data_IF_301623695928
#
_entry.id   IF_301623695928
#
_cell.length_a   1.000
_cell.length_b   1.000
_cell.length_c   1.000
_cell.angle_alpha   90.00
_cell.angle_beta   90.00
_cell.angle_gamma   90.00
#
_symmetry.space_group_name_H-M   'P 1'
#
loop_
_entity.id
_entity.type
_entity.pdbx_description
1 polymer ?
#
# COMPACT_ATOMS: atom_id res chain seq x y z
N UNK A 1 -35.07 47.88 -6.48
CA UNK A 1 -34.53 46.92 -6.66
C UNK A 1 -34.59 45.65 -6.01
N UNK A 2 -35.37 44.54 -6.93
CA UNK A 2 -35.30 42.51 -6.31
C UNK A 2 -33.66 42.21 -5.69
N UNK A 3 -33.77 41.52 -4.52
CA UNK A 3 -32.49 41.04 -3.38
C UNK A 3 -32.09 40.19 -4.74
N UNK A 4 -32.64 39.55 -5.98
CA UNK A 4 -31.51 38.95 -6.79
C UNK A 4 -31.07 39.99 -7.73
N UNK A 5 -31.24 40.82 -7.89
CA UNK A 5 -30.72 41.67 -8.70
C UNK A 5 -29.49 42.55 -8.04
N UNK A 6 -29.80 42.25 -6.75
CA UNK A 6 -28.27 42.81 -5.60
C UNK A 6 -27.44 41.81 -5.13
N UNK A 7 -27.53 40.59 -5.80
CA UNK A 7 -26.93 39.66 -5.46
C UNK A 7 -25.78 39.18 -6.61
N UNK A 8 -26.67 39.19 -8.27
CA UNK A 8 -26.23 39.39 -9.54
C UNK A 8 -24.84 40.22 -9.52
N UNK A 9 -25.36 41.53 -9.30
CA UNK A 9 -24.28 42.28 -9.13
C UNK A 9 -23.22 42.41 -8.33
N UNK A 10 -23.62 41.91 -7.35
CA UNK A 10 -22.60 41.94 -5.86
C UNK A 10 -21.51 40.57 -6.19
N UNK A 11 -22.16 39.35 -6.81
CA UNK A 11 -21.25 38.27 -7.40
C UNK A 11 -20.83 38.81 -8.50
N UNK A 12 -20.82 39.49 -9.31
CA UNK A 12 -20.35 40.04 -11.08
C UNK A 12 -18.78 40.86 -10.47
N UNK A 13 -19.13 41.82 -9.54
CA UNK A 13 -17.70 42.48 -8.92
C UNK A 13 -16.38 41.76 -8.20
N UNK A 14 -17.61 40.64 -7.65
CA UNK A 14 -16.38 39.42 -6.91
C UNK A 14 -15.36 38.15 -7.69
N UNK A 15 -15.85 38.27 -9.00
CA UNK A 15 -15.22 36.95 -9.35
C UNK A 15 -14.18 38.08 -10.43
N UNK A 16 -12.73 37.57 -9.95
CA UNK A 16 -11.57 38.22 -11.08
C UNK A 16 -11.77 37.84 -12.41
N UNK A 17 -11.40 39.11 -12.98
CA UNK A 17 -11.15 38.52 -14.73
C UNK A 17 -10.40 37.47 -15.03
N UNK A 18 -11.44 36.26 -15.69
CA UNK A 18 -10.06 35.12 -16.32
C UNK A 18 -9.10 35.75 -17.27
N UNK A 19 -8.00 35.27 -16.26
CA UNK A 19 -6.36 36.22 -17.32
C UNK A 19 -6.53 35.45 -18.81
N UNK A 20 -6.55 36.67 -19.44
CA UNK A 20 -6.50 36.74 -20.92
C UNK A 20 -6.26 35.05 -21.50
N UNK A 21 -6.86 34.41 -21.71
CA UNK A 21 -6.31 33.03 -22.26
C UNK A 21 -4.68 32.71 -22.52
N UNK A 22 -3.55 32.72 -22.00
CA UNK A 22 -2.62 32.27 -22.45
C UNK A 22 -2.73 30.58 -22.88
N UNK A 23 -2.44 31.08 -24.25
CA UNK A 23 -3.03 29.69 -25.26
C UNK A 23 -1.92 28.40 -24.39
N UNK A 24 -2.26 27.76 -23.39
CA UNK A 24 -2.05 26.55 -23.10
C UNK A 24 -0.90 25.59 -23.98
N UNK A 25 -1.68 25.05 -25.08
CA UNK A 25 -1.25 24.44 -25.76
C UNK A 25 0.26 24.74 -27.03
N UNK A 26 0.24 26.24 -26.90
CA UNK A 26 1.67 26.86 -27.41
C UNK A 26 2.61 26.57 -26.28
N UNK A 27 2.54 26.69 -24.82
CA UNK A 27 3.61 26.81 -23.46
C UNK A 27 3.72 25.47 -23.71
N UNK A 28 2.73 24.16 -23.98
CA UNK A 28 3.15 23.06 -23.79
C UNK A 28 4.15 22.37 -24.95
N UNK A 29 4.16 23.00 -26.18
CA UNK A 29 4.64 22.47 -27.55
C UNK A 29 5.78 23.23 -27.51
N UNK A 30 6.15 24.26 -26.68
CA UNK A 30 7.59 25.03 -26.65
C UNK A 30 8.77 23.90 -25.59
N UNK A 31 7.64 23.31 -24.54
CA UNK A 31 8.47 23.04 -23.41
C UNK A 31 9.12 21.15 -24.19
N UNK A 32 8.20 20.86 -25.36
CA UNK A 32 8.66 19.55 -25.95
C UNK A 32 10.11 19.70 -26.95
N UNK A 33 9.73 20.47 -27.32
CA UNK A 33 11.00 21.14 -28.05
C UNK A 33 12.12 21.06 -27.53
N UNK A 34 12.37 21.34 -26.76
CA UNK A 34 13.72 21.49 -25.71
C UNK A 34 14.42 20.17 -25.29
N UNK A 35 13.48 19.25 -25.00
CA UNK A 35 13.96 18.07 -24.81
C UNK A 35 14.56 17.00 -25.77
N UNK A 36 14.01 17.61 -26.84
CA UNK A 36 14.70 16.21 -27.80
C UNK A 36 16.20 16.89 -28.59
N UNK A 37 16.76 18.19 -27.65
CA UNK A 37 18.41 18.14 -28.14
C UNK A 37 19.32 17.94 -27.09
N UNK A 38 19.11 17.24 -26.15
CA UNK A 38 19.61 16.90 -25.00
C UNK A 38 20.28 14.87 -24.61
N UNK A 39 19.77 14.59 -25.88
CA UNK A 39 20.26 13.28 -25.78
C UNK A 39 20.95 12.76 -27.18
N UNK A 40 22.27 13.20 -26.81
CA UNK A 40 23.47 12.25 -27.53
C UNK A 40 24.57 12.31 -26.79
N UNK A 41 25.09 11.72 -26.25
CA UNK A 41 26.51 11.18 -25.36
C UNK A 41 26.22 11.14 -24.27
N UNK A 42 25.99 9.83 -24.00
CA UNK A 42 26.81 8.85 -22.77
C UNK A 42 27.19 7.14 -23.76
N UNK A 43 28.30 7.11 -24.48
CA UNK A 43 28.83 5.52 -24.60
C UNK A 43 29.67 5.01 -23.49
N UNK A 44 30.01 4.19 -23.10
CA UNK A 44 30.61 2.87 -22.31
C UNK A 44 30.18 2.77 -21.41
N UNK A 45 30.20 1.57 -20.45
CA UNK A 45 31.32 0.40 -20.68
C UNK A 45 30.43 -1.31 -20.06
N UNK A 46 30.52 -1.84 -21.26
CA UNK A 46 30.31 -3.22 -20.88
C UNK A 46 31.63 -3.68 -19.75
N UNK A 47 31.14 -3.95 -18.37
CA UNK A 47 32.38 -4.45 -17.28
C UNK A 47 32.06 -6.32 -17.05
N UNK A 48 32.00 -6.90 -17.67
CA UNK A 48 32.36 -8.70 -17.53
C UNK A 48 32.82 -8.29 -15.87
N UNK A 49 32.32 -8.94 -14.57
CA UNK A 49 32.99 -9.60 -13.43
C UNK A 49 32.79 -11.08 -13.86
N UNK A 50 33.65 -11.62 -13.74
CA UNK A 50 33.99 -13.28 -13.67
C UNK A 50 33.66 -13.52 -11.96
N UNK A 51 33.21 -15.00 -12.21
CA UNK A 51 32.83 -15.45 -11.20
C UNK A 51 34.22 -16.05 -10.43
N UNK A 52 34.85 -15.74 -9.02
CA UNK A 52 36.09 -16.70 -8.16
C UNK A 52 35.42 -16.86 -6.79
N UNK A 53 34.88 -18.59 -7.00
CA UNK A 53 35.30 -19.47 -6.14
C UNK A 53 36.41 -19.60 -5.78
N UNK A 54 36.22 -19.48 -4.05
CA UNK A 54 37.09 -19.67 -2.95
C UNK A 54 36.88 -20.59 -1.78
N UNK A 55 37.61 -21.56 -1.66
CA UNK A 55 37.00 -22.75 -0.73
C UNK A 55 38.27 -22.15 0.70
N UNK A 56 37.75 -21.80 1.68
CA UNK A 56 38.53 -21.98 2.85
C UNK A 56 37.80 -22.76 4.24
N UNK A 57 37.97 -24.12 3.92
CA UNK A 57 37.57 -24.76 5.19
C UNK A 57 38.78 -25.32 6.15
N UNK A 58 38.44 -24.28 7.11
CA UNK A 58 39.33 -24.99 8.38
C UNK A 58 38.61 -25.18 9.51
N UNK A 59 38.77 -26.73 9.75
CA UNK A 59 38.70 -27.20 10.61
C UNK A 59 39.20 -26.52 11.80
N UNK A 60 38.43 -26.23 13.03
CA UNK A 60 39.62 -25.94 14.28
C UNK A 60 38.40 -26.47 15.42
N UNK A 61 38.64 -27.88 15.87
CA UNK A 61 38.44 -28.83 16.56
C UNK A 61 38.73 -27.91 17.80
N UNK A 62 38.02 -27.38 18.65
CA UNK A 62 37.73 -26.88 20.26
C UNK A 62 36.57 -27.45 20.74
N UNK A 63 37.10 -29.05 21.44
CA UNK A 63 35.95 -29.08 22.28
C UNK A 63 35.44 -28.43 23.51
N UNK A 64 34.64 -27.81 23.32
CA UNK A 64 34.11 -26.75 24.46
C UNK A 64 32.50 -27.33 24.67
N UNK A 65 32.13 -28.53 25.37
CA UNK A 65 30.54 -29.03 25.94
C UNK A 65 30.55 -27.96 26.83
N UNK A 66 30.02 -26.44 26.39
CA UNK A 66 28.97 -25.63 27.52
C UNK A 66 28.01 -26.25 26.86
N UNK A 67 27.03 -27.20 27.06
CA UNK A 67 25.86 -27.37 27.73
C UNK A 67 24.89 -26.66 28.25
N UNK A 68 25.20 -25.08 27.41
CA UNK A 68 24.64 -23.65 27.75
C UNK A 68 22.94 -24.03 26.88
N UNK A 69 22.10 -24.87 27.65
CA UNK A 69 20.76 -25.14 26.78
C UNK A 69 20.25 -23.87 27.62
N UNK A 70 20.41 -22.92 25.83
CA UNK A 70 19.70 -21.62 25.38
C UNK A 70 18.44 -21.84 25.74
N UNK A 71 17.38 -22.06 26.76
CA UNK A 71 16.11 -22.05 26.45
C UNK A 71 15.70 -21.20 25.43
N UNK A 72 14.58 -22.00 24.39
CA UNK A 72 14.42 -21.34 23.50
C UNK A 72 13.33 -20.24 24.00
N UNK A 73 13.66 -18.72 24.02
CA UNK A 73 12.78 -17.94 24.61
C UNK A 73 11.09 -18.45 23.87
N UNK A 74 10.15 -18.08 24.54
CA UNK A 74 8.66 -18.59 24.54
C UNK A 74 8.60 -17.68 23.06
N UNK A 75 7.94 -17.64 21.74
CA UNK A 75 7.34 -17.73 21.04
C UNK A 75 6.66 -16.06 21.73
N UNK A 76 7.04 -14.89 21.16
CA UNK A 76 6.58 -14.13 21.41
C UNK A 76 4.98 -13.88 21.04
N UNK A 77 4.06 -13.54 22.16
CA UNK A 77 2.74 -13.60 21.89
C UNK A 77 2.12 -12.19 20.86
N UNK A 78 1.95 -12.87 19.61
CA UNK A 78 1.09 -12.08 18.45
C UNK A 78 -0.01 -11.16 18.73
N UNK A 79 0.14 -10.09 18.79
CA UNK A 79 -1.09 -9.55 19.61
C UNK A 79 -2.24 -9.38 18.67
N UNK A 80 -3.63 -9.95 18.56
CA UNK A 80 -4.74 -10.07 17.90
C UNK A 80 -5.13 -8.12 17.56
N UNK A 81 -6.02 -8.66 16.42
CA UNK A 81 -6.56 -6.88 16.21
C UNK A 81 -7.50 -7.02 17.23
N UNK A 82 -8.31 -5.81 17.86
CA UNK A 82 -9.39 -5.85 18.56
C UNK A 82 -10.35 -5.51 17.14
N UNK A 83 -11.74 -6.28 17.82
CA UNK A 83 -12.78 -6.08 16.69
C UNK A 83 -13.23 -4.78 16.35
N UNK A 84 -13.81 -4.60 14.88
CA UNK A 84 -14.35 -3.29 14.70
C UNK A 84 -15.74 -3.99 14.06
N UNK A 85 -16.57 -2.92 14.82
CA UNK A 85 -18.16 -2.61 13.74
C UNK A 85 -18.03 -2.46 12.22
N UNK A 86 -18.43 -3.33 11.00
CA UNK A 86 -18.55 -3.05 10.31
C UNK A 86 -20.21 -2.45 9.83
N UNK A 87 -20.84 -1.22 9.31
CA UNK A 87 -21.67 -1.29 9.06
C UNK A 87 -21.99 -0.24 7.77
N UNK A 88 -22.58 -0.69 6.85
CA UNK A 88 -22.69 0.12 5.51
C UNK A 88 -21.76 -0.02 4.56
N UNK A 89 -20.77 -0.84 4.80
CA UNK A 89 -19.13 -0.74 4.35
C UNK A 89 -17.94 0.12 4.90
N UNK A 90 -19.12 0.73 5.64
CA UNK A 90 -17.86 1.91 6.73
C UNK A 90 -16.99 1.35 8.08
N UNK A 91 -16.25 0.80 8.60
CA UNK A 91 -16.05 0.35 10.02
C UNK A 91 -16.05 1.74 10.40
N UNK A 92 -16.56 1.07 12.14
CA UNK A 92 -17.25 2.45 12.58
C UNK A 92 -15.96 2.53 14.11
N UNK A 93 -15.83 3.70 14.21
CA UNK A 93 -15.28 4.43 15.70
C UNK A 93 -15.76 3.55 17.24
N UNK A 94 -14.69 3.52 17.81
CA UNK A 94 -15.11 3.27 18.84
C UNK A 94 -14.21 4.22 20.65
N UNK A 95 -14.02 3.59 21.29
CA UNK A 95 -13.60 4.47 22.51
C UNK A 95 -12.18 4.45 22.15
N UNK A 96 -11.42 3.05 21.97
CA UNK A 96 -10.12 3.07 21.29
C UNK A 96 -9.28 3.82 20.51
N UNK A 97 -10.10 4.53 19.56
CA UNK A 97 -10.21 5.65 18.72
C UNK A 97 -10.18 7.33 19.11
N UNK A 98 -10.50 7.32 20.38
CA UNK A 98 -10.41 8.42 21.10
C UNK A 98 -9.14 8.73 22.12
N UNK A 99 -8.67 9.77 22.78
CA UNK A 99 -7.98 9.91 23.17
C UNK A 99 -8.48 9.61 24.83
N UNK A 100 -8.01 8.87 25.41
CA UNK A 100 -8.14 8.16 27.00
C UNK A 100 -7.25 9.27 27.86
N UNK A 101 -7.85 10.04 28.26
CA UNK A 101 -7.42 10.76 29.33
C UNK A 101 -6.44 10.13 30.77
N UNK A 102 -7.08 9.24 31.09
CA UNK A 102 -6.35 8.16 31.97
C UNK A 102 -4.80 7.61 31.03
N UNK A 103 -5.06 7.36 30.04
CA UNK A 103 -3.40 6.80 29.41
C UNK A 103 -2.68 7.66 28.87
N UNK A 104 -1.54 6.60 29.20
CA UNK A 104 -0.40 8.08 29.04
C UNK A 104 -0.14 8.28 27.22
N UNK A 105 0.22 9.74 27.27
CA UNK A 105 0.60 10.20 25.99
C UNK A 105 1.55 9.91 25.02
N UNK A 106 1.95 8.78 25.27
CA UNK A 106 2.93 7.81 24.53
C UNK A 106 2.80 6.29 24.54
N UNK A 107 3.65 6.16 23.15
CA UNK A 107 3.37 4.43 23.15
C UNK A 107 4.34 4.28 24.38
N UNK A 108 4.31 2.95 25.53
CA UNK A 108 5.08 2.78 26.45
C UNK A 108 6.29 1.41 25.95
N UNK A 109 7.73 2.17 26.45
CA UNK A 109 8.35 1.23 25.99
C UNK A 109 8.23 -0.56 26.12
N UNK A 110 9.04 -1.10 25.58
CA UNK A 110 8.85 -2.32 26.24
C UNK A 110 7.93 -3.58 25.39
N UNK A 111 7.29 -2.74 23.96
CA UNK A 111 6.49 -3.50 23.14
C UNK A 111 7.59 -4.82 22.91
N UNK A 112 6.88 -6.13 22.84
CA UNK A 112 7.30 -7.19 22.13
C UNK A 112 6.93 -7.68 20.55
N UNK A 113 5.97 -6.71 20.47
CA UNK A 113 5.03 -6.90 19.06
C UNK A 113 4.56 -5.49 18.74
N UNK A 114 3.73 -5.64 17.35
CA UNK A 114 3.31 -4.64 17.00
C UNK A 114 2.17 -4.91 15.89
N UNK A 115 0.88 -4.89 15.71
CA UNK A 115 0.14 -5.37 14.18
C UNK A 115 -0.44 -4.00 13.84
N UNK A 116 -0.41 -4.08 12.55
CA UNK A 116 -1.32 -3.18 11.89
C UNK A 116 -2.66 -3.80 11.66
N UNK A 117 -4.03 -3.18 11.88
CA UNK A 117 -5.13 -3.70 12.26
C UNK A 117 -5.91 -2.70 11.40
N UNK A 118 -7.18 -3.27 10.69
CA UNK A 118 -8.40 -2.38 10.19
C UNK A 118 -8.80 -1.00 11.50
N UNK A 119 -9.16 0.28 11.29
CA UNK A 119 -9.36 1.35 12.07
C UNK A 119 -10.71 1.58 11.61
N UNK A 120 -10.94 2.91 12.31
CA UNK A 120 -12.79 3.63 11.16
C UNK A 120 -12.13 3.90 9.95
N UNK A 121 -13.53 3.98 9.38
CA UNK A 121 -13.49 4.29 8.35
C UNK A 121 -13.86 3.78 6.88
N UNK A 122 -13.00 3.45 5.61
CA UNK A 122 -13.03 2.91 4.91
C UNK A 122 -12.62 1.61 4.81
N UNK A 123 -12.17 0.27 4.24
CA UNK A 123 -11.90 -0.45 4.76
C UNK A 123 -10.51 -0.40 4.25
N UNK A 124 -9.48 -0.79 4.19
CA UNK A 124 -7.62 -1.39 4.40
C UNK A 124 -7.73 -3.10 4.72
N UNK A 125 -6.73 -2.87 3.66
CA UNK A 125 -5.94 -4.19 3.63
C UNK A 125 -4.46 -3.66 4.33
N UNK A 126 -4.61 -5.16 5.29
CA UNK A 126 -3.82 -4.84 6.55
C UNK A 126 -3.45 -5.96 6.57
N UNK A 127 -1.69 -6.27 6.49
CA UNK A 127 -0.56 -7.21 6.81
C UNK A 127 -0.90 -8.39 7.79
N UNK A 128 -1.16 -9.90 7.59
CA UNK A 128 -1.27 -10.81 8.42
C UNK A 128 -0.71 -11.08 9.48
N UNK A 129 0.73 -10.56 9.28
CA UNK A 129 1.97 -10.98 10.11
C UNK A 129 1.59 -9.91 10.66
N UNK A 130 2.74 -9.71 11.88
CA UNK A 130 3.09 -8.93 13.22
C UNK A 130 4.44 -8.42 13.28
N UNK A 131 4.69 -7.12 12.97
CA UNK A 131 6.21 -6.43 13.12
C UNK A 131 6.68 -6.80 15.17
N UNK A 132 7.68 -8.05 14.85
CA UNK A 132 8.31 -8.47 16.31
C UNK A 132 9.69 -8.35 15.91
N UNK A 133 10.42 -7.45 14.81
CA UNK A 133 11.52 -6.89 15.35
C UNK A 133 11.57 -5.12 15.50
N UNK A 134 12.40 -4.70 15.89
CA UNK A 134 12.72 -3.14 15.69
C UNK A 134 11.34 -2.54 16.56
N UNK A 135 10.37 -3.51 17.00
CA UNK A 135 9.66 -2.75 17.94
C UNK A 135 9.12 -1.33 18.20
N UNK A 136 10.69 -1.31 19.24
CA UNK A 136 11.02 -0.07 19.74
C UNK A 136 11.34 0.99 18.88
N UNK A 137 11.73 0.91 17.91
CA UNK A 137 11.94 2.04 17.03
C UNK A 137 10.88 2.36 15.61
N UNK A 138 9.12 2.03 16.06
CA UNK A 138 8.73 2.52 15.74
C UNK A 138 7.74 2.80 16.99
N UNK A 139 7.79 2.57 18.06
CA UNK A 139 7.28 3.10 19.09
C UNK A 139 7.77 4.52 19.01
N UNK A 140 9.26 4.60 19.05
CA UNK A 140 10.32 5.74 19.30
C UNK A 140 9.87 7.03 18.30
N UNK A 141 9.48 6.12 16.87
CA UNK A 141 8.95 7.19 15.71
C UNK A 141 7.74 7.36 16.15
N UNK A 142 6.74 6.71 16.50
CA UNK A 142 5.33 7.78 16.43
C UNK A 142 5.25 8.82 17.81
N UNK A 143 6.11 8.30 19.02
CA UNK A 143 6.36 9.30 19.93
C UNK A 143 6.86 10.23 19.67
N UNK A 144 7.82 10.72 18.52
CA UNK A 144 8.50 11.56 17.86
C UNK A 144 7.79 12.36 17.07
N UNK A 145 6.57 11.68 16.97
CA UNK A 145 5.33 13.28 15.62
C UNK A 145 5.30 13.97 16.40
N UNK A 146 4.93 15.39 16.10
CA UNK A 146 4.53 16.55 16.60
C UNK A 146 2.96 16.22 16.98
N UNK A 147 2.87 17.27 18.02
CA UNK A 147 1.51 17.05 18.26
C UNK A 147 0.41 17.81 17.26
N UNK A 148 -0.75 17.55 17.69
CA UNK A 148 -1.57 17.62 16.36
C UNK A 148 -2.18 19.40 17.15
N UNK A 149 -2.86 20.18 16.22
CA UNK A 149 -2.80 21.50 16.32
C UNK A 149 -4.71 21.37 16.63
N UNK A 150 -4.87 21.75 18.20
CA UNK A 150 -5.77 21.62 18.36
C UNK A 150 -7.13 22.13 17.84
N UNK A 151 -6.89 23.41 17.07
CA UNK A 151 -7.96 23.65 16.17
C UNK A 151 -7.29 23.90 14.51
N UNK A 152 -7.25 22.76 13.94
CA UNK A 152 -7.54 22.39 12.49
C UNK A 152 -9.06 22.00 11.72
N UNK A 153 -8.74 22.43 10.60
CA UNK A 153 -9.87 22.76 9.39
C UNK A 153 -9.53 21.33 9.01
N UNK A 154 -10.66 19.80 8.95
CA UNK A 154 -10.14 19.23 8.57
C UNK A 154 -11.18 19.01 7.31
N UNK A 155 -10.66 18.26 6.69
CA UNK A 155 -11.34 17.65 5.24
C UNK A 155 -12.71 17.20 5.29
N UNK A 156 -13.94 16.74 4.34
CA UNK A 156 -14.98 15.83 4.10
C UNK A 156 -14.53 14.46 4.21
N UNK A 157 -12.97 14.64 3.34
CA UNK A 157 -12.93 13.37 2.58
C UNK A 157 -13.33 12.16 3.71
N UNK A 158 -13.25 11.02 2.51
CA UNK A 158 -14.14 9.69 3.69
C UNK A 158 -12.43 8.88 3.06
N UNK A 159 -11.32 8.65 3.92
CA UNK A 159 -10.41 7.54 3.96
C UNK A 159 -10.71 6.52 4.64
N UNK A 160 -9.80 5.48 4.57
CA UNK A 160 -9.15 4.65 5.52
C UNK A 160 -8.82 5.26 6.69
N UNK A 161 -9.14 4.20 8.08
CA UNK A 161 -8.59 4.45 9.34
C UNK A 161 -7.63 2.88 9.67
N UNK A 162 -6.66 3.12 10.40
CA UNK A 162 -5.76 1.81 11.10
C UNK A 162 -5.68 2.09 12.64
N UNK A 163 -5.45 0.89 13.21
CA UNK A 163 -4.67 0.48 14.31
C UNK A 163 -3.30 0.18 14.28
N UNK A 164 -2.60 0.53 15.08
CA UNK A 164 -1.25 0.10 15.50
C UNK A 164 -0.78 -1.00 16.89
N UNK A 165 -1.40 -1.83 17.15
CA UNK A 165 -1.58 -2.74 17.94
C UNK A 165 -0.09 -2.93 18.46
N UNK A 166 0.15 -2.41 19.93
CA UNK A 166 1.39 -2.75 20.57
C UNK A 166 1.29 -4.04 21.23
N UNK A 167 1.66 -5.52 21.75
CA UNK A 167 1.83 -6.27 22.46
C UNK A 167 3.10 -5.99 23.32
N UNK A 168 2.83 -6.55 24.80
CA UNK A 168 3.63 -6.57 25.77
C UNK A 168 3.84 -8.15 26.23
N UNK A 169 4.84 -8.39 27.05
CA UNK A 169 5.43 -9.62 27.55
C UNK A 169 4.13 -10.11 28.91
N UNK A 170 3.90 -9.01 29.26
CA UNK A 170 2.97 -9.44 30.26
C UNK A 170 1.19 -9.55 29.81
N UNK A 171 0.67 -9.77 28.28
CA UNK A 171 -0.24 -10.02 27.31
C UNK A 171 -1.13 -8.57 27.66
N UNK A 172 -0.55 -7.31 27.92
CA UNK A 172 -1.19 -6.41 27.81
C UNK A 172 -0.59 -5.26 26.15
N UNK A 173 -1.70 -4.68 25.99
CA UNK A 173 -1.85 -3.98 25.10
C UNK A 173 -1.97 -2.40 24.72
N UNK A 174 -1.19 -1.38 24.10
CA UNK A 174 -1.50 -0.24 23.69
C UNK A 174 -1.93 0.09 22.24
N UNK A 175 -2.87 0.64 21.68
CA UNK A 175 -3.44 1.08 20.52
C UNK A 175 -3.30 2.49 19.98
N UNK A 176 -2.52 2.55 18.71
CA UNK A 176 -2.47 3.69 18.46
C UNK A 176 -3.88 3.61 17.14
N UNK A 177 -4.26 4.89 17.18
CA UNK A 177 -5.49 4.88 16.20
C UNK A 177 -5.31 6.13 14.95
N UNK A 178 -4.80 5.83 14.12
CA UNK A 178 -4.57 6.87 12.79
C UNK A 178 -5.77 6.88 11.69
N UNK A 179 -6.13 8.16 11.69
CA UNK A 179 -7.20 8.63 10.92
C UNK A 179 -6.64 9.03 9.31
N UNK A 180 -6.22 8.53 8.34
CA UNK A 180 -6.13 8.40 6.56
C UNK A 180 -7.19 9.53 6.25
N UNK A 181 -7.87 10.42 6.86
CA UNK A 181 -9.42 11.04 6.44
C UNK A 181 -9.76 12.34 7.79
N UNK A 182 -9.99 13.79 7.06
CA UNK A 182 -10.65 13.90 7.98
C UNK A 182 -9.33 15.65 8.22
N UNK A 183 -9.11 14.90 9.23
CA UNK A 183 -8.24 15.43 10.38
C UNK A 183 -6.62 15.46 9.82
N UNK A 184 -6.66 13.78 9.55
CA UNK A 184 -5.54 13.51 9.57
C UNK A 184 -4.22 13.43 10.60
N UNK A 185 -4.97 12.62 11.76
CA UNK A 185 -4.48 12.58 13.50
C UNK A 185 -4.20 11.01 13.52
N UNK A 186 -3.37 10.96 14.37
CA UNK A 186 -2.89 10.15 15.24
C UNK A 186 -3.42 10.15 16.82
N UNK A 187 -4.03 9.15 17.35
CA UNK A 187 -4.80 8.73 18.39
C UNK A 187 -3.33 8.30 19.49
N UNK A 188 -2.64 8.87 20.20
CA UNK A 188 -1.57 8.53 21.00
C UNK A 188 -1.77 8.62 22.58
N UNK A 189 -2.98 7.56 23.35
CA UNK A 189 -3.32 7.49 24.78
C UNK A 189 -4.34 8.71 24.78
N UNK A 190 -3.67 9.48 25.61
CA UNK A 190 -4.49 11.08 26.21
C UNK A 190 -4.23 11.97 24.93
N UNK A 191 -4.00 12.03 23.98
CA UNK A 191 -3.58 13.10 22.82
C UNK A 191 -3.50 12.30 21.14
N UNK A 192 -3.62 13.70 20.43
CA UNK A 192 -3.32 13.25 19.29
C UNK A 192 -1.98 13.85 19.04
N UNK A 193 -1.64 13.46 17.78
CA UNK A 193 -0.23 13.50 16.75
C UNK A 193 -0.70 13.54 15.38
N UNK A 194 0.48 14.46 14.66
CA UNK A 194 -0.18 15.25 13.32
C UNK A 194 0.80 13.95 12.75
N UNK A 195 0.23 13.57 11.13
CA UNK A 195 0.85 12.58 10.30
C UNK A 195 1.26 11.50 11.05
N UNK A 196 -0.52 11.10 10.49
CA UNK A 196 -0.35 9.57 10.60
C UNK A 196 0.07 8.98 9.15
N UNK A 197 0.00 9.35 8.52
CA UNK A 197 1.04 8.57 7.13
C UNK A 197 2.61 8.15 7.86
N UNK A 198 2.71 8.93 8.00
CA UNK A 198 4.31 8.77 8.88
C UNK A 198 4.28 7.51 9.43
N UNK A 199 3.25 7.56 10.85
CA UNK A 199 3.34 6.57 11.55
C UNK A 199 3.11 5.56 10.76
N UNK A 200 2.21 4.69 9.78
CA UNK A 200 1.97 4.04 8.94
C UNK A 200 2.84 3.40 7.96
N UNK A 201 3.34 4.16 7.32
CA UNK A 201 4.78 4.16 6.80
C UNK A 201 6.47 3.60 7.21
N UNK A 202 5.95 3.97 8.79
CA UNK A 202 7.46 3.25 9.13
C UNK A 202 6.40 1.70 9.79
N UNK A 203 5.80 1.79 9.86
CA UNK A 203 5.18 0.06 10.23
C UNK A 203 5.85 -0.60 8.76
N UNK A 204 4.73 -0.20 8.05
CA UNK A 204 4.97 -1.05 6.33
C UNK A 204 6.51 -1.35 6.46
N UNK A 205 7.19 -0.32 6.36
CA UNK A 205 8.58 -0.06 6.05
C UNK A 205 9.70 -1.11 7.19
N UNK A 206 9.79 -0.92 8.23
CA UNK A 206 9.75 -2.39 9.57
C UNK A 206 9.67 -3.29 8.99
N UNK A 207 8.06 -3.76 8.84
CA UNK A 207 7.76 -5.19 8.59
C UNK A 207 8.24 -5.66 7.02
N UNK A 208 8.54 -4.61 5.87
CA UNK A 208 9.43 -5.00 4.75
C UNK A 208 10.96 -5.79 5.39
N UNK A 209 11.58 -4.65 5.94
CA UNK A 209 12.78 -5.07 6.74
C UNK A 209 12.87 -6.50 7.28
N UNK A 210 11.88 -7.05 7.95
CA UNK A 210 11.68 -7.97 8.73
C UNK A 210 11.66 -9.28 7.91
N UNK A 211 10.41 -8.81 6.49
CA UNK A 211 10.26 -9.68 5.53
C UNK A 211 11.84 -9.96 5.07
N UNK A 212 12.38 -9.14 4.22
CA UNK A 212 13.44 -9.26 3.36
C UNK A 212 14.62 -9.85 4.45
N UNK A 213 14.43 -10.38 5.55
CA UNK A 213 15.31 -10.95 6.86
C UNK A 213 14.89 -12.54 7.39
N UNK A 214 13.60 -12.63 6.48
CA UNK A 214 12.93 -13.83 7.07
C UNK A 214 12.72 -15.03 5.56
N UNK A 215 12.92 -16.19 6.20
CA UNK A 215 12.23 -16.81 5.44
C UNK A 215 10.78 -16.79 4.82
N UNK A 216 10.24 -16.85 3.65
CA UNK A 216 9.08 -17.01 3.30
C UNK A 216 8.22 -18.26 3.92
N UNK A 217 6.80 -18.06 3.94
CA UNK A 217 6.14 -19.17 4.34
C UNK A 217 6.17 -20.58 3.18
N UNK A 218 6.40 -21.64 4.02
CA UNK A 218 6.40 -22.98 3.24
C UNK A 218 5.15 -23.25 2.34
N UNK A 219 4.17 -22.90 2.84
CA UNK A 219 2.86 -23.15 2.17
C UNK A 219 2.63 -21.93 1.07
N UNK A 220 2.21 -22.27 -0.19
CA UNK A 220 2.12 -21.10 -1.12
C UNK A 220 0.83 -20.63 -1.08
N UNK A 221 0.71 -18.80 -1.21
CA UNK A 221 -0.27 -18.09 -1.16
C UNK A 221 -1.62 -18.85 -2.01
N UNK A 222 -2.61 -18.92 -1.52
CA UNK A 222 -3.86 -19.50 -2.89
C UNK A 222 -4.25 -18.32 -3.36
N UNK A 223 -4.43 -17.80 -4.41
CA UNK A 223 -5.03 -16.94 -5.75
C UNK A 223 -5.90 -16.68 -4.88
N UNK A 224 -5.88 -15.25 -5.30
CA UNK A 224 -7.99 -14.57 -4.39
C UNK A 224 -8.69 -14.36 -5.56
N UNK A 225 -10.30 -14.36 -4.31
CA UNK A 225 -10.96 -14.35 -5.14
C UNK A 225 -11.18 -12.54 -6.22
N UNK A 226 -12.02 -12.43 -6.82
CA UNK A 226 -12.28 -11.36 -7.77
C UNK A 226 -13.04 -10.91 -6.73
N UNK A 227 -13.64 -10.88 -5.66
CA UNK A 227 -14.60 -9.91 -5.11
C UNK A 227 -13.31 -8.50 -4.56
N UNK A 228 -14.06 -7.58 -4.99
CA UNK A 228 -13.89 -6.58 -4.14
C UNK A 228 -14.03 -5.92 -3.27
N UNK A 229 -14.01 -6.61 -2.20
CA UNK A 229 -14.10 -5.97 -0.21
C UNK A 229 -14.69 -4.65 -0.41
N UNK A 230 -14.50 -3.60 -1.70
CA UNK A 230 -14.17 -2.17 -2.01
C UNK A 230 -12.67 -1.48 -0.81
N UNK A 231 -12.10 -2.32 -0.46
CA UNK A 231 -10.47 -2.07 0.39
C UNK A 231 -9.91 -1.34 -0.72
N UNK A 232 -9.49 0.03 -0.14
CA UNK A 232 -8.50 0.39 -1.06
C UNK A 232 -7.10 0.00 -0.73
N UNK A 233 -6.63 -0.07 -1.73
CA UNK A 233 -5.69 -0.83 -2.49
C UNK A 233 -4.43 -0.20 -1.77
N UNK A 234 -3.89 -0.03 -0.54
CA UNK A 234 -2.86 0.25 0.20
C UNK A 234 -1.98 -1.16 0.64
N UNK A 235 -1.97 -1.95 -0.15
CA UNK A 235 -0.95 -3.42 -0.27
C UNK A 235 0.46 -3.05 0.25
N UNK A 236 0.72 -3.39 1.19
CA UNK A 236 1.92 -3.90 1.83
C UNK A 236 2.85 -4.40 0.60
N UNK A 237 2.12 -5.42 -0.08
CA UNK A 237 2.47 -6.30 -1.35
C UNK A 237 2.60 -5.43 -3.11
N UNK A 238 4.16 -5.91 -2.71
CA UNK A 238 4.54 -5.40 -4.36
C UNK A 238 3.99 -6.04 -5.88
N UNK A 239 3.67 -5.84 -6.65
CA UNK A 239 3.21 -6.52 -8.01
C UNK A 239 4.36 -7.23 -7.99
N UNK A 240 5.66 -7.02 -8.40
CA UNK A 240 6.61 -7.69 -8.47
C UNK A 240 6.61 -9.28 -7.92
N UNK A 241 5.93 -8.85 -6.39
CA UNK A 241 6.29 -9.79 -5.58
C UNK A 241 5.12 -10.99 -5.99
N UNK A 242 3.83 -11.00 -6.47
CA UNK A 242 3.01 -11.56 -6.52
C UNK A 242 3.30 -13.17 -7.08
N UNK A 243 2.98 -14.11 -6.07
CA UNK A 243 3.46 -15.77 -5.79
C UNK A 243 1.95 -16.27 -7.19
N UNK A 244 1.01 -15.64 -6.29
CA UNK A 244 -0.03 -16.42 -7.34
C UNK A 244 -1.24 -15.56 -7.76
N UNK A 245 -1.68 -14.94 -8.49
CA UNK A 245 -2.95 -14.42 -9.43
C UNK A 245 -4.30 -15.18 -9.74
N UNK A 246 -5.29 -14.15 -9.55
CA UNK A 246 -6.62 -14.32 -10.77
C UNK A 246 -6.59 -13.21 -11.66
N UNK A 247 -7.02 -13.81 -12.64
CA UNK A 247 -7.21 -12.84 -14.19
C UNK A 247 -9.18 -12.45 -13.49
N UNK A 248 -9.49 -11.28 -13.42
CA UNK A 248 -10.92 -11.11 -13.30
C UNK A 248 -11.37 -10.52 -14.01
N UNK A 249 -12.54 -11.12 -14.39
CA UNK A 249 -13.59 -9.69 -15.46
C UNK A 249 -15.09 -10.04 -15.42
N UNK A 250 -15.60 -8.57 -15.29
CA UNK A 250 -16.79 -7.99 -15.04
C UNK A 250 -18.09 -7.94 -16.08
N UNK A 251 -19.18 -8.09 -15.99
CA UNK A 251 -20.32 -8.08 -16.65
C UNK A 251 -20.84 -7.64 -15.50
N UNK A 252 -20.68 -6.28 -15.95
CA UNK A 252 -21.40 -4.95 -15.58
C UNK A 252 -20.54 -4.42 -14.54
N UNK A 253 -21.34 -4.06 -13.12
CA UNK A 253 -21.29 -4.21 -12.11
C UNK A 253 -20.57 -5.13 -10.84
N UNK A 254 -20.48 -5.93 -11.13
CA UNK A 254 -19.89 -7.50 -11.02
C UNK A 254 -19.11 -8.17 -10.99
N UNK A 255 -18.28 -8.79 -10.37
CA UNK A 255 -17.08 -9.82 -11.30
C UNK A 255 -18.43 -11.04 -11.24
N UNK A 256 -17.91 -11.76 -12.43
CA UNK A 256 -19.03 -12.26 -13.18
C UNK A 256 -18.14 -13.74 -13.12
N UNK A 257 -17.07 -13.61 -13.57
CA UNK A 257 -15.99 -14.59 -14.15
C UNK A 257 -14.71 -14.39 -13.54
N UNK A 258 -14.09 -15.57 -12.71
CA UNK A 258 -12.71 -15.33 -12.45
C UNK A 258 -11.98 -16.89 -13.20
N UNK A 259 -10.41 -16.39 -13.33
CA UNK A 259 -9.75 -17.45 -14.09
C UNK A 259 -8.18 -17.62 -13.25
N UNK A 260 -7.85 -18.49 -12.65
CA UNK A 260 -6.05 -18.37 -11.94
C UNK A 260 -5.44 -18.29 -13.35
N UNK A 261 -4.45 -17.57 -13.35
CA UNK A 261 -3.44 -17.06 -13.98
C UNK A 261 -2.50 -18.07 -13.91
N UNK A 262 -2.19 -19.04 -14.61
CA UNK A 262 -0.82 -20.03 -14.90
C UNK A 262 0.96 -19.62 -14.32
N UNK A 263 1.41 -19.93 -13.80
CA UNK A 263 2.60 -19.38 -12.95
C UNK A 263 3.46 -19.14 -14.18
N UNK A 264 3.89 -19.75 -15.00
CA UNK A 264 4.34 -19.65 -16.41
C UNK A 264 4.41 -17.92 -16.63
N UNK A 265 2.47 -17.94 -17.06
CA UNK A 265 2.20 -16.76 -17.45
C UNK A 265 2.77 -15.57 -16.42
N UNK A 266 1.98 -15.59 -15.25
CA UNK A 266 2.35 -14.78 -14.35
C UNK A 266 3.83 -14.31 -14.38
N UNK A 267 4.75 -14.75 -14.39
CA UNK A 267 5.83 -14.69 -14.67
C UNK A 267 6.59 -13.85 -15.52
N UNK A 268 5.76 -14.29 -16.75
CA UNK A 268 6.14 -13.42 -17.92
C UNK A 268 5.21 -12.00 -17.84
N UNK A 269 4.06 -11.95 -17.27
CA UNK A 269 3.21 -11.06 -16.99
C UNK A 269 4.18 -9.86 -15.85
N UNK A 270 4.97 -9.99 -15.06
CA UNK A 270 5.10 -9.54 -13.94
C UNK A 270 6.89 -9.13 -14.50
N UNK A 271 7.68 -10.10 -15.24
CA UNK A 271 8.45 -9.72 -16.26
C UNK A 271 8.51 -8.35 -17.01
N UNK A 272 7.27 -8.22 -17.96
CA UNK A 272 6.92 -7.18 -18.82
C UNK A 272 6.47 -6.34 -17.91
N UNK A 273 5.81 -6.30 -16.78
CA UNK A 273 5.55 -5.13 -15.85
C UNK A 273 6.91 -4.03 -15.88
N UNK A 274 7.67 -4.40 -15.30
CA UNK A 274 9.16 -4.10 -14.63
C UNK A 274 9.74 -3.51 -15.64
N UNK A 275 9.38 -3.97 -17.28
CA UNK A 275 10.49 -3.21 -18.35
C UNK A 275 9.27 -2.26 -18.45
N UNK A 276 8.27 -2.14 -18.68
CA UNK A 276 7.11 -1.59 -19.70
C UNK A 276 6.26 -0.55 -18.65
N UNK A 277 6.28 -1.12 -17.04
CA UNK A 277 5.48 0.11 -16.36
C UNK A 277 6.42 1.73 -16.27
N UNK A 278 5.59 2.79 -16.57
CA UNK A 278 5.88 3.88 -16.08
C UNK A 278 5.45 4.98 -15.08
N UNK A 279 6.36 5.68 -14.48
CA UNK A 279 5.57 6.47 -13.30
C UNK A 279 4.88 7.60 -14.01
N UNK A 280 4.02 7.91 -13.11
CA UNK A 280 2.77 9.23 -13.88
C UNK A 280 2.24 9.25 -15.23
N UNK A 281 2.03 8.06 -15.27
CA UNK A 281 1.25 7.92 -16.86
C UNK A 281 -0.28 8.40 -16.28
N UNK A 282 -0.93 9.36 -16.91
CA UNK A 282 -1.93 9.82 -16.71
C UNK A 282 -3.34 8.45 -16.88
N UNK A 283 -3.86 9.05 -15.97
CA UNK A 283 -5.18 7.89 -16.15
C UNK A 283 -5.92 8.47 -16.79
N UNK A 284 -6.47 8.25 -17.57
CA UNK A 284 -8.08 8.75 -18.07
C UNK A 284 -9.18 7.69 -17.45
N UNK A 285 -9.65 8.62 -16.97
CA UNK A 285 -11.18 8.48 -15.98
C UNK A 285 -12.25 7.74 -17.34
N UNK A 286 -12.20 6.48 -17.90
CA UNK A 286 -13.33 5.75 -18.76
C UNK A 286 -13.96 4.68 -17.82
N UNK A 287 -15.26 4.77 -17.71
CA UNK A 287 -16.53 3.59 -17.47
C UNK A 287 -16.42 2.74 -18.40
N UNK A 288 -15.52 1.91 -18.51
CA UNK A 288 -15.55 0.39 -19.50
C UNK A 288 -15.16 -0.67 -18.39
N UNK A 289 -16.10 -1.76 -18.40
CA UNK A 289 -15.84 -3.08 -17.85
C UNK A 289 -14.54 -3.68 -18.13
N UNK A 290 -13.27 -3.64 -17.64
CA UNK A 290 -12.15 -4.29 -17.85
C UNK A 290 -11.69 -5.08 -17.26
N UNK A 291 -10.92 -6.60 -18.04
CA UNK A 291 -10.42 -7.17 -17.31
C UNK A 291 -9.25 -6.62 -15.76
N UNK A 292 -9.46 -7.12 -14.46
CA UNK A 292 -8.11 -6.66 -13.83
C UNK A 292 -7.50 -8.04 -13.02
N UNK A 293 -5.99 -7.77 -12.75
CA UNK A 293 -5.55 -8.51 -12.11
C UNK A 293 -5.67 -8.84 -10.65
N UNK A 294 -5.95 -9.60 -9.60
CA UNK A 294 -5.78 -9.77 -8.22
C UNK A 294 -5.02 -10.65 -7.66
N UNK A 295 -3.86 -10.21 -7.37
CA UNK A 295 -2.60 -11.17 -7.18
C UNK A 295 -2.43 -11.38 -5.38
N UNK A 296 -1.80 -12.28 -4.91
CA UNK A 296 -1.40 -12.44 -3.70
C UNK A 296 0.44 -12.71 -3.35
N UNK A 297 0.80 -11.70 -2.52
CA UNK A 297 2.49 -12.11 -2.47
C UNK A 297 2.93 -13.43 -1.66
N UNK A 298 3.83 -13.58 -1.79
CA UNK A 298 3.96 -15.23 -0.71
C UNK A 298 4.07 -14.69 0.51
N UNK A 299 3.69 -13.91 1.24
CA UNK A 299 3.44 -13.53 2.78
C UNK A 299 2.00 -13.09 2.70
N UNK A 300 0.98 -13.74 1.58
CA UNK A 300 -0.67 -13.05 1.96
C UNK A 300 -0.84 -12.17 1.84
N UNK A 301 -0.04 -10.89 0.88
CA UNK A 301 -0.74 -9.28 1.05
C UNK A 301 -1.45 -9.85 -0.61
N UNK A 302 -2.63 -9.36 -0.66
CA UNK A 302 -3.26 -8.97 -1.79
C UNK A 302 -3.62 -7.46 -2.52
N UNK A 303 -2.67 -7.72 -3.75
CA UNK A 303 -2.46 -7.01 -4.66
C UNK A 303 -3.17 -6.86 -5.89
N UNK A 304 -3.83 -5.37 -6.01
CA UNK A 304 -4.38 -5.22 -7.49
C UNK A 304 -4.10 -4.92 -8.69
N UNK A 305 -4.05 -4.91 -9.97
CA UNK A 305 -3.76 -4.21 -11.01
C UNK A 305 -4.90 -3.87 -11.82
N UNK A 306 -5.09 -2.86 -12.00
CA UNK A 306 -6.44 -2.46 -12.20
C UNK A 306 -6.81 -1.66 -13.52
N UNK A 307 -7.49 -2.13 -14.91
CA UNK A 307 -7.07 -1.55 -15.64
C UNK A 307 -8.10 -0.58 -16.24
N UNK A 308 -7.61 0.54 -16.55
CA UNK A 308 -8.16 2.05 -16.61
C UNK A 308 -8.34 2.47 -17.81
N UNK A 309 -9.28 2.93 -18.74
CA UNK A 309 -9.16 3.54 -20.47
C UNK A 309 -7.67 2.82 -21.49
N UNK A 310 -7.50 1.82 -21.42
CA UNK A 310 -6.10 1.08 -22.56
C UNK A 310 -4.88 0.74 -21.69
N UNK A 311 -4.63 1.50 -20.50
CA UNK A 311 -3.64 1.28 -19.28
C UNK A 311 -4.16 0.29 -18.25
N UNK A 312 -2.87 -0.80 -17.62
CA UNK A 312 -3.02 -0.71 -16.04
C UNK A 312 -2.77 -0.15 -15.09
N UNK A 313 -3.04 0.55 -14.22
CA UNK A 313 -2.87 0.99 -12.72
C UNK A 313 -2.32 -0.29 -11.97
N UNK A 314 -1.32 0.38 -11.26
CA UNK A 314 -0.28 -0.50 -10.04
C UNK A 314 -0.83 0.35 -8.79
N UNK A 315 -0.40 -0.25 -7.71
CA UNK A 315 -0.90 0.05 -6.72
C UNK A 315 0.26 1.30 -6.23
N UNK A 316 1.73 1.14 -6.93
CA UNK A 316 2.14 2.36 -6.35
C UNK A 316 2.02 3.38 -7.58
N UNK A 317 1.42 3.72 -7.93
CA UNK A 317 0.88 4.77 -9.36
C UNK A 317 1.78 4.49 -10.64
N UNK A 318 2.53 3.82 -10.68
CA UNK A 318 2.98 3.32 -12.08
C UNK A 318 1.56 2.94 -12.50
N UNK A 319 1.55 3.39 -14.28
CA UNK A 319 0.88 2.85 -15.16
C UNK A 319 1.54 1.46 -16.18
N UNK A 320 1.13 0.59 -16.68
CA UNK A 320 1.37 -0.32 -16.86
C UNK A 320 0.52 -0.39 -18.81
N UNK A 321 1.09 -0.34 -19.71
CA UNK A 321 0.75 -0.85 -21.11
C UNK A 321 1.14 -2.18 -21.33
N UNK A 322 0.64 -3.49 -21.59
CA UNK A 322 1.23 -4.50 -21.66
C UNK A 322 1.60 -4.46 -23.52
N UNK A 323 3.34 -4.90 -23.45
CA UNK A 323 3.88 -5.77 -24.75
C UNK A 323 3.22 -6.25 -25.46
N UNK A 324 3.35 -6.80 -26.61
CA UNK A 324 2.70 -7.73 -27.47
C UNK A 324 2.54 -9.35 -27.15
N UNK A 325 3.67 -9.57 -26.38
CA UNK A 325 3.97 -10.82 -25.58
C UNK A 325 2.62 -11.13 -24.64
N UNK A 326 2.81 -9.91 -23.09
CA UNK A 326 1.79 -10.21 -22.57
C UNK A 326 1.28 -9.80 -22.94
N UNK A 327 0.25 -8.76 -23.83
CA UNK A 327 -1.34 -8.95 -24.34
C UNK A 327 -1.46 -10.05 -24.79
N UNK A 328 -1.07 -10.92 -25.88
CA UNK A 328 -1.44 -12.31 -26.04
C UNK A 328 -2.10 -12.73 -25.17
N UNK A 329 -1.07 -13.18 -24.01
CA UNK A 329 -1.42 -13.62 -22.51
C UNK A 329 -2.67 -13.27 -22.10
N UNK A 330 -2.58 -12.00 -21.84
CA UNK A 330 -4.30 -11.23 -21.11
C UNK A 330 -4.77 -11.74 -22.36
N UNK A 331 -5.24 -11.60 -23.34
CA UNK A 331 -6.37 -12.09 -24.32
C UNK A 331 -6.84 -13.23 -24.87
N UNK A 332 -5.54 -14.14 -24.18
CA UNK A 332 -5.84 -15.72 -24.35
C UNK A 332 -6.72 -15.90 -23.14
N UNK A 333 -6.15 -15.38 -21.74
CA UNK A 333 -7.08 -15.39 -20.43
C UNK A 333 -8.29 -14.93 -20.41
N UNK A 334 -8.29 -14.02 -21.06
CA UNK A 334 -9.83 -13.40 -21.34
C UNK A 334 -10.70 -14.23 -22.37
N UNK A 335 -10.15 -15.08 -23.08
CA UNK A 335 -11.15 -15.43 -24.01
C UNK A 335 -11.48 -17.17 -23.62
N UNK A 336 -10.50 -17.36 -22.61
CA UNK A 336 -10.89 -18.80 -21.25
C UNK A 336 -11.76 -18.69 -20.72
N UNK A 337 -11.81 -17.59 -19.90
CA UNK A 337 -12.39 -16.89 -18.68
C UNK A 337 -14.19 -16.66 -18.97
N UNK A 338 -14.51 -16.40 -20.30
CA UNK A 338 -15.85 -15.91 -21.06
C UNK A 338 -16.30 -17.40 -21.30
N UNK A 339 -17.10 -17.88 -20.98
CA UNK A 339 -17.77 -19.14 -21.57
C UNK A 339 -18.38 -18.51 -22.87
N UNK A 340 -18.66 -19.45 -23.78
CA UNK A 340 -18.59 -19.47 -25.40
C UNK A 340 -20.30 -19.10 -25.60
N UNK A 341 -20.94 -18.41 -26.18
CA UNK A 341 -22.45 -18.21 -25.82
C UNK A 341 -23.12 -19.63 -26.45
#
# INVERSE_FOLDING_TARGET
MTDEQWLRDGLADAVPEPPGNPDRARAARGRARRRRTTVLAVVGTAGAVAAAAALTATLSSGDVTDDDQTASDPPASVVECPPIKIRDGVAQGSAIDQPDPDAPDAVPGGATSARLCQGPGTPLEVPADALVTDVETLAASINALDEAPEHQMCTHDLGPGYRIVFGYGDSTTFVVSGQLYGCHTLVVGSGYRADPEAAQSDFLSLLQAQRDAAEPPEEPPVAPSCETDGTAADATGQVAEMAAAVLCVNEGRVPRWSLPIPADDLAALLADIEVEAVRGGGVNRCYRDAPWISGVTVWGDRVEVGYHCDTYVLPDGRTWVPSTEAQQILDRLVSEVRPVP
#
